data_IF_495018070581
#
_entry.id   IF_495018070581
#
_cell.length_a   1.000
_cell.length_b   1.000
_cell.length_c   1.000
_cell.angle_alpha   90.00
_cell.angle_beta   90.00
_cell.angle_gamma   90.00
#
_symmetry.space_group_name_H-M   'P 1'
#
loop_
_entity.id
_entity.type
_entity.pdbx_description
1 polymer ?
#
# COMPACT_ATOMS: atom_id res chain seq x y z
N UNK A 1 36.29 3.20 -6.58
CA UNK A 1 36.87 2.76 -5.19
C UNK A 1 35.79 3.18 -4.05
N UNK A 2 35.18 2.16 -3.14
CA UNK A 2 33.82 2.53 -2.50
C UNK A 2 35.04 3.36 -1.31
N UNK A 3 33.95 4.42 -0.76
CA UNK A 3 34.04 4.97 -0.36
C UNK A 3 33.53 4.49 1.33
N UNK A 4 33.69 4.91 2.43
CA UNK A 4 32.51 5.40 3.70
C UNK A 4 31.59 5.80 3.25
N UNK A 5 31.24 6.99 2.55
CA UNK A 5 30.53 7.59 1.99
C UNK A 5 29.52 7.27 1.20
N UNK A 6 29.90 6.33 0.24
CA UNK A 6 29.11 5.76 -0.86
C UNK A 6 28.86 4.70 -0.61
N UNK A 7 29.11 4.15 0.65
CA UNK A 7 28.94 2.49 1.80
C UNK A 7 27.54 2.97 2.51
N UNK A 8 27.74 3.98 3.38
CA UNK A 8 26.63 4.70 4.03
C UNK A 8 25.35 5.01 3.94
N UNK A 9 25.96 5.91 2.19
CA UNK A 9 24.44 6.36 1.91
C UNK A 9 23.79 5.39 1.13
N UNK A 10 24.30 4.34 0.62
CA UNK A 10 23.59 2.69 -0.36
C UNK A 10 23.10 2.24 0.69
N UNK A 11 23.19 2.16 2.37
CA UNK A 11 22.91 1.53 3.29
C UNK A 11 21.38 2.42 3.57
N UNK A 12 21.75 3.76 3.65
CA UNK A 12 20.79 4.47 3.86
C UNK A 12 19.82 4.34 3.28
N UNK A 13 19.56 4.43 1.92
CA UNK A 13 18.72 4.69 0.77
C UNK A 13 18.22 3.10 0.46
N UNK A 14 18.67 2.06 1.33
CA UNK A 14 18.50 0.50 0.88
C UNK A 14 17.47 0.35 2.22
N UNK A 15 17.48 1.50 2.98
CA UNK A 15 16.57 1.60 4.55
C UNK A 15 15.38 2.85 4.62
N UNK A 16 14.65 2.46 4.20
CA UNK A 16 13.66 3.89 4.19
C UNK A 16 13.34 4.63 5.50
N UNK A 17 13.35 3.93 6.75
CA UNK A 17 13.48 4.25 7.98
C UNK A 17 14.32 5.19 8.26
N UNK A 18 15.91 4.23 7.80
CA UNK A 18 16.86 5.49 8.18
C UNK A 18 16.89 6.73 7.41
N UNK A 19 16.67 6.50 6.15
CA UNK A 19 16.47 7.63 5.12
C UNK A 19 15.28 9.06 5.99
N UNK A 20 14.33 8.38 6.31
CA UNK A 20 12.97 9.03 6.70
C UNK A 20 13.67 10.01 8.20
N UNK A 21 13.83 9.57 8.97
CA UNK A 21 14.58 9.66 10.73
C UNK A 21 15.92 10.85 10.16
N UNK A 22 16.95 10.44 9.28
CA UNK A 22 17.39 11.57 8.61
C UNK A 22 16.64 13.28 8.35
N UNK A 23 16.59 12.49 6.94
CA UNK A 23 15.47 13.89 6.24
C UNK A 23 14.85 14.63 7.27
N UNK A 24 14.18 13.94 8.47
CA UNK A 24 13.60 14.73 9.89
C UNK A 24 14.61 15.43 10.22
N UNK A 25 15.76 14.89 10.96
CA UNK A 25 16.84 16.04 11.90
C UNK A 25 16.47 15.02 12.88
N UNK A 26 15.50 14.00 13.13
CA UNK A 26 15.43 13.51 14.32
C UNK A 26 16.27 12.04 14.49
N UNK A 27 17.15 11.74 14.01
CA UNK A 27 17.99 10.65 13.73
C UNK A 27 19.03 11.11 14.90
N UNK A 28 19.61 10.02 15.54
CA UNK A 28 20.95 9.51 16.81
C UNK A 28 21.67 9.17 15.77
N UNK A 29 22.58 10.32 14.94
CA UNK A 29 23.61 10.19 13.67
C UNK A 29 24.32 8.97 14.45
N UNK A 30 25.21 8.98 16.04
CA UNK A 30 25.57 8.12 16.83
C UNK A 30 25.40 6.34 16.80
N UNK A 31 24.14 6.61 17.20
CA UNK A 31 23.35 5.38 17.54
C UNK A 31 22.95 4.34 16.15
N UNK A 32 23.02 5.27 15.10
CA UNK A 32 23.21 4.48 13.54
C UNK A 32 24.36 4.10 13.08
N UNK A 33 25.13 4.65 13.34
CA UNK A 33 26.17 5.04 12.97
C UNK A 33 27.38 3.49 13.55
N UNK A 34 26.86 3.18 14.73
CA UNK A 34 27.02 1.96 15.74
C UNK A 34 26.56 0.89 15.15
N UNK A 35 24.93 0.98 14.88
CA UNK A 35 24.32 -0.52 13.99
C UNK A 35 25.07 -0.74 12.57
N UNK A 36 24.94 0.39 12.00
CA UNK A 36 25.61 0.25 10.62
C UNK A 36 26.77 -0.25 10.30
N UNK A 37 27.60 0.09 11.04
CA UNK A 37 29.00 -0.16 11.27
C UNK A 37 29.68 -1.46 10.81
N UNK A 38 28.99 -2.58 11.50
CA UNK A 38 29.20 -3.70 11.26
C UNK A 38 29.18 -4.19 9.11
N UNK A 39 28.09 -3.62 8.81
CA UNK A 39 27.50 -3.45 7.43
C UNK A 39 28.58 -2.65 6.42
N UNK A 40 29.01 -1.64 7.16
CA UNK A 40 29.88 -1.13 6.14
C UNK A 40 31.33 -1.73 6.35
N UNK A 41 31.95 -2.17 7.18
CA UNK A 41 33.02 -2.73 7.61
C UNK A 41 33.05 -4.38 6.15
N UNK A 42 32.04 -4.85 6.35
CA UNK A 42 31.96 -5.48 5.23
C UNK A 42 31.70 -5.36 3.87
N UNK A 43 30.72 -4.41 3.97
CA UNK A 43 31.29 -3.36 2.33
C UNK A 43 32.19 -3.78 1.96
N UNK A 44 33.19 -2.88 2.81
CA UNK A 44 34.03 -2.38 2.44
C UNK A 44 35.70 -2.93 2.24
N UNK A 45 35.36 -4.67 3.54
CA UNK A 45 36.56 -5.05 3.70
C UNK A 45 37.45 -4.90 4.58
N UNK A 46 37.35 -3.49 5.08
CA UNK A 46 38.11 -2.99 5.95
C UNK A 46 37.62 -2.65 7.53
N UNK A 47 37.88 -2.55 8.45
CA UNK A 47 37.65 -1.88 9.59
C UNK A 47 37.82 -0.33 9.72
N UNK A 48 36.52 0.14 10.01
CA UNK A 48 35.89 1.66 10.06
C UNK A 48 35.98 2.22 11.35
N UNK A 49 36.32 3.50 11.86
CA UNK A 49 35.83 3.87 13.15
C UNK A 49 34.67 4.63 13.26
N UNK A 50 33.79 4.50 14.17
CA UNK A 50 32.35 4.43 14.39
C UNK A 50 32.42 6.21 14.25
N UNK A 51 33.04 6.82 14.41
CA UNK A 51 33.45 8.45 14.12
C UNK A 51 33.02 8.55 12.79
N UNK A 52 33.75 7.73 11.95
CA UNK A 52 33.83 8.19 10.80
C UNK A 52 32.63 8.06 9.67
N UNK A 53 31.88 7.07 10.17
CA UNK A 53 30.17 6.61 9.87
C UNK A 53 29.61 7.58 10.30
N UNK A 54 29.54 8.24 11.42
CA UNK A 54 28.78 8.96 12.11
C UNK A 54 29.14 10.23 10.91
N UNK A 55 30.11 10.23 10.51
CA UNK A 55 30.56 12.20 10.04
C UNK A 55 29.82 11.57 8.70
N UNK A 56 29.88 10.37 7.69
CA UNK A 56 29.49 10.00 6.49
C UNK A 56 27.75 10.33 6.92
N UNK A 57 27.17 9.68 7.77
CA UNK A 57 25.66 9.99 8.37
C UNK A 57 25.46 11.60 8.76
N UNK A 58 26.27 12.52 9.04
CA UNK A 58 25.77 13.69 9.11
C UNK A 58 26.39 14.24 7.82
N UNK A 59 27.24 14.29 6.85
CA UNK A 59 26.92 14.90 5.37
C UNK A 59 25.42 14.65 4.68
N UNK A 60 25.75 13.19 5.07
CA UNK A 60 24.48 12.89 4.34
C UNK A 60 23.03 13.76 4.36
N UNK A 61 22.84 13.44 6.00
CA UNK A 61 21.77 14.39 6.33
C UNK A 61 21.60 15.86 6.18
N UNK A 62 22.83 16.49 5.20
CA UNK A 62 22.41 17.61 4.58
C UNK A 62 22.35 17.49 3.53
N UNK A 63 22.34 16.82 3.00
CA UNK A 63 21.82 16.08 1.69
C UNK A 63 21.05 15.71 1.15
N UNK A 64 20.38 14.93 1.96
CA UNK A 64 19.23 13.73 2.38
C UNK A 64 18.10 14.81 2.12
N UNK A 65 17.33 14.83 0.36
CA UNK A 65 16.16 15.79 0.01
C UNK A 65 14.93 14.45 1.14
N UNK A 66 14.25 15.30 1.67
CA UNK A 66 12.88 14.61 1.75
C UNK A 66 12.10 14.09 0.59
N UNK A 67 12.09 13.19 0.30
CA UNK A 67 11.55 12.36 -0.98
C UNK A 67 9.88 13.05 -0.60
N UNK A 68 9.76 14.47 -0.22
CA UNK A 68 8.21 14.85 0.10
C UNK A 68 6.79 14.48 -1.36
N UNK A 69 7.63 14.09 -2.43
CA UNK A 69 7.22 13.58 -3.66
C UNK A 69 5.70 12.38 -3.52
N UNK A 70 6.26 11.53 -2.96
CA UNK A 70 4.60 10.83 -2.56
C UNK A 70 4.03 11.04 -1.33
N UNK A 71 4.50 12.24 -0.33
CA UNK A 71 3.84 12.83 0.95
C UNK A 71 3.13 13.95 0.39
N UNK A 72 3.22 14.52 -0.38
CA UNK A 72 2.89 15.94 -1.48
C UNK A 72 1.63 15.61 -1.99
N UNK A 73 1.97 14.27 -2.84
CA UNK A 73 1.26 13.78 -3.88
C UNK A 73 -0.12 13.47 -3.22
N UNK A 74 -0.35 12.71 -2.08
CA UNK A 74 -1.27 11.88 -0.83
C UNK A 74 -1.76 13.26 -0.49
N UNK A 75 -1.17 14.29 -0.15
CA UNK A 75 -1.97 15.96 0.32
C UNK A 75 -3.10 16.62 -0.97
N UNK A 76 -2.78 15.98 -1.89
CA UNK A 76 -3.33 16.36 -3.30
C UNK A 76 -4.95 15.41 -3.40
N UNK A 77 -4.92 14.37 -2.72
CA UNK A 77 -5.80 13.31 -2.99
C UNK A 77 -7.13 14.04 -1.96
N UNK A 78 -8.33 14.24 -3.19
CA UNK A 78 -9.51 15.21 -2.97
C UNK A 78 -10.52 14.34 -2.35
N UNK A 79 -10.60 13.44 -2.85
CA UNK A 79 -11.86 12.29 -3.02
C UNK A 79 -11.57 11.00 -1.99
N UNK A 80 -12.19 11.11 -0.85
CA UNK A 80 -12.22 9.29 -0.12
C UNK A 80 -14.15 8.97 0.38
N UNK A 81 -14.21 8.38 -0.83
CA UNK A 81 -15.34 7.81 -0.95
C UNK A 81 -15.48 6.19 0.47
N UNK A 82 -16.11 6.30 1.33
CA UNK A 82 -16.55 4.90 1.83
C UNK A 82 -18.04 4.36 1.02
N UNK A 83 -17.84 2.74 0.86
CA UNK A 83 -18.46 2.17 0.10
C UNK A 83 -18.44 0.75 0.61
N UNK A 84 -19.84 0.60 1.72
CA UNK A 84 -19.95 -0.61 2.37
C UNK A 84 -20.99 -1.21 1.73
N UNK A 85 -21.35 -2.91 2.70
CA UNK A 85 -22.44 -3.93 2.19
C UNK A 85 -21.21 -4.65 0.73
N UNK A 86 -20.71 -4.52 1.33
CA UNK A 86 -19.41 -5.45 0.40
C UNK A 86 -19.82 -7.08 0.66
N UNK A 87 -19.08 -8.12 -0.34
CA UNK A 87 -18.98 -9.41 -0.13
C UNK A 87 -18.08 -9.68 -1.14
N UNK A 88 -16.73 -10.47 -0.81
CA UNK A 88 -15.71 -11.17 -1.61
C UNK A 88 -16.01 -12.72 -1.46
N UNK A 89 -15.74 -13.43 -3.01
CA UNK A 89 -15.69 -14.69 -3.46
C UNK A 89 -14.75 -14.33 -4.28
N UNK A 90 -13.73 -16.31 -3.63
CA UNK A 90 -12.49 -16.63 -4.04
C UNK A 90 -12.68 -17.67 -4.65
N UNK A 91 -13.03 -17.60 -6.43
CA UNK A 91 -12.38 -19.25 -7.16
C UNK A 91 -11.36 -19.76 -7.21
N UNK A 92 -11.49 -21.03 -7.72
CA UNK A 92 -10.22 -22.01 -8.11
C UNK A 92 -10.11 -21.29 -9.58
N UNK A 93 -8.93 -21.42 -10.31
CA UNK A 93 -9.05 -20.78 -11.84
C UNK A 93 -9.83 -22.11 -12.47
N UNK A 94 -9.78 -23.27 -12.06
CA UNK A 94 -10.29 -24.52 -12.57
C UNK A 94 -11.87 -24.09 -12.88
N UNK A 95 -12.44 -22.76 -12.53
CA UNK A 95 -14.11 -22.78 -12.79
C UNK A 95 -13.84 -21.32 -13.85
N UNK A 96 -15.00 -21.72 -14.91
CA UNK A 96 -15.27 -21.21 -15.78
C UNK A 96 -16.41 -20.51 -15.35
N UNK A 97 -15.21 -19.09 -15.35
CA UNK A 97 -15.45 -17.49 -14.82
C UNK A 97 -16.63 -16.51 -15.90
N UNK A 98 -16.99 -17.00 -16.85
CA UNK A 98 -17.08 -16.54 -18.42
C UNK A 98 -19.01 -16.39 -18.10
N UNK A 99 -19.76 -17.14 -17.69
CA UNK A 99 -20.85 -17.42 -16.85
C UNK A 99 -21.06 -16.17 -15.61
N UNK A 100 -20.40 -16.39 -15.01
CA UNK A 100 -20.21 -15.22 -13.78
C UNK A 100 -19.75 -13.70 -13.99
N UNK A 101 -18.67 -13.58 -14.95
CA UNK A 101 -18.82 -12.10 -15.54
C UNK A 101 -20.10 -11.69 -16.01
N UNK A 102 -20.67 -13.01 -17.19
CA UNK A 102 -21.82 -12.50 -17.93
C UNK A 102 -22.27 -11.70 -16.99
N UNK A 103 -22.82 -12.35 -16.09
CA UNK A 103 -23.89 -12.34 -14.72
C UNK A 103 -23.32 -10.76 -14.31
N UNK A 104 -22.59 -10.63 -13.51
CA UNK A 104 -22.14 -9.61 -12.80
C UNK A 104 -21.92 -8.15 -14.13
N UNK A 105 -21.72 -8.49 -14.81
CA UNK A 105 -22.25 -7.46 -16.39
C UNK A 105 -23.07 -7.16 -16.09
N UNK A 106 -24.52 -7.96 -16.35
CA UNK A 106 -25.48 -7.68 -16.20
C UNK A 106 -26.31 -7.08 -14.90
N UNK A 107 -25.82 -7.19 -13.59
CA UNK A 107 -26.05 -6.50 -12.46
C UNK A 107 -25.43 -5.13 -12.36
N UNK A 108 -24.08 -4.91 -12.64
CA UNK A 108 -24.03 -3.70 -12.75
C UNK A 108 -24.13 -2.90 -13.62
N UNK A 109 -25.31 -3.40 -14.97
CA UNK A 109 -25.92 -2.28 -15.52
C UNK A 109 -27.01 -1.72 -15.30
N UNK A 110 -27.57 -2.66 -14.20
CA UNK A 110 -29.01 -2.34 -13.15
C UNK A 110 -29.09 -1.29 -12.20
N UNK A 111 -27.75 -1.03 -11.76
CA UNK A 111 -27.38 0.16 -10.76
C UNK A 111 -26.38 1.31 -11.21
N UNK A 112 -26.22 2.17 -10.96
CA UNK A 112 -25.25 3.26 -11.60
C UNK A 112 -24.20 3.43 -10.17
N UNK A 113 -24.20 2.73 -9.15
CA UNK A 113 -23.30 2.64 -8.13
C UNK A 113 -22.57 1.03 -7.23
N UNK A 114 -22.33 1.14 -8.99
CA UNK A 114 -21.62 -1.14 -8.66
C UNK A 114 -20.52 -0.80 -8.10
N UNK A 115 -20.28 -1.46 -7.16
CA UNK A 115 -18.70 -1.85 -6.92
C UNK A 115 -18.96 -3.00 -7.47
N UNK A 116 -17.50 -3.44 -8.81
CA UNK A 116 -17.63 -4.99 -8.89
C UNK A 116 -15.84 -4.30 -8.98
N UNK A 117 -15.06 -5.57 -8.64
CA UNK A 117 -14.15 -5.62 -8.98
C UNK A 117 -13.64 -7.07 -8.75
N UNK A 118 -12.86 -7.65 -10.03
CA UNK A 118 -12.37 -8.66 -10.64
C UNK A 118 -11.09 -8.74 -10.94
N UNK A 119 -10.40 -9.37 -10.15
CA UNK A 119 -9.19 -10.33 -10.37
C UNK A 119 -8.88 -11.37 -10.52
N UNK A 120 -7.80 -11.53 -11.69
CA UNK A 120 -7.55 -13.36 -11.81
C UNK A 120 -5.74 -13.05 -11.63
N UNK A 121 -5.66 -13.72 -10.29
CA UNK A 121 -4.19 -14.54 -10.18
C UNK A 121 -4.06 -15.50 -10.90
N UNK A 122 -2.57 -16.23 -10.99
CA UNK A 122 -2.00 -17.37 -10.68
C UNK A 122 -2.84 -18.83 -10.57
N UNK A 123 -3.50 -18.64 -9.41
CA UNK A 123 -3.87 -19.90 -8.72
C UNK A 123 -5.25 -19.72 -8.31
N UNK A 124 -5.75 -18.49 -8.36
CA UNK A 124 -7.43 -17.68 -7.82
C UNK A 124 -7.85 -16.27 -8.71
N UNK A 125 -8.71 -16.56 -8.49
CA UNK A 125 -9.72 -15.12 -9.19
C UNK A 125 -10.51 -14.78 -8.04
N UNK A 126 -10.53 -13.54 -7.61
CA UNK A 126 -11.08 -12.48 -6.90
C UNK A 126 -12.39 -11.71 -7.18
N UNK A 127 -13.54 -11.73 -6.82
CA UNK A 127 -14.20 -11.47 -6.89
C UNK A 127 -15.03 -10.75 -5.93
N UNK A 128 -15.33 -9.23 -5.81
CA UNK A 128 -16.04 -7.88 -4.75
C UNK A 128 -16.82 -7.16 -5.17
N UNK A 129 -18.20 -7.52 -4.78
CA UNK A 129 -19.22 -6.66 -5.20
C UNK A 129 -20.16 -6.53 -4.17
N UNK A 130 -20.88 -5.36 -4.16
CA UNK A 130 -22.01 -5.38 -3.62
C UNK A 130 -23.09 -6.44 -3.23
N UNK A 131 -23.10 -6.53 -2.12
CA UNK A 131 -24.24 -7.67 -1.34
C UNK A 131 -24.96 -7.53 -2.27
N UNK A 132 -25.92 -6.32 -2.41
CA UNK A 132 -27.14 -6.97 -3.00
C UNK A 132 -27.28 -7.44 -4.66
N UNK A 133 -26.00 -7.59 -4.87
CA UNK A 133 -25.76 -8.20 -6.12
C UNK A 133 -25.37 -9.79 -6.12
N UNK A 134 -25.32 -10.10 -4.98
CA UNK A 134 -25.03 -11.44 -4.62
C UNK A 134 -25.92 -12.66 -5.07
N UNK A 135 -27.09 -12.04 -5.11
CA UNK A 135 -28.43 -13.48 -5.57
C UNK A 135 -27.93 -13.82 -6.87
N UNK A 136 -27.67 -12.76 -8.18
CA UNK A 136 -27.39 -12.67 -9.46
C UNK A 136 -26.15 -13.51 -9.46
N UNK A 137 -24.99 -13.45 -8.56
CA UNK A 137 -23.71 -14.12 -9.09
C UNK A 137 -23.72 -15.73 -8.34
N UNK A 138 -24.53 -15.63 -7.16
CA UNK A 138 -24.76 -16.95 -6.75
C UNK A 138 -25.88 -18.12 -6.99
N UNK A 139 -26.49 -17.56 -7.87
CA UNK A 139 -27.23 -18.73 -9.11
C UNK A 139 -26.22 -18.95 -10.14
N UNK A 140 -25.29 -18.17 -10.11
CA UNK A 140 -24.39 -19.14 -11.68
C UNK A 140 -23.18 -19.35 -10.76
N UNK A 141 -22.92 -19.12 -10.14
CA UNK A 141 -21.22 -19.57 -9.41
C UNK A 141 -21.96 -21.43 -8.65
N UNK A 142 -23.10 -21.24 -7.99
CA UNK A 142 -23.26 -22.80 -8.14
C UNK A 142 -22.42 -23.23 -6.60
N UNK A 143 -21.79 -22.42 -5.83
CA UNK A 143 -21.04 -22.50 -4.51
C UNK A 143 -19.72 -23.22 -5.22
N UNK A 144 -19.24 -22.74 -6.35
CA UNK A 144 -17.73 -23.13 -6.72
C UNK A 144 -16.64 -22.21 -6.57
N UNK A 145 -17.33 -21.24 -5.17
CA UNK A 145 -16.12 -20.42 -4.50
C UNK A 145 -15.48 -21.00 -3.65
N UNK A 146 -14.18 -20.98 -3.11
CA UNK A 146 -13.53 -22.08 -2.03
C UNK A 146 -13.90 -20.97 -0.91
N UNK A 147 -13.93 -19.84 -0.93
CA UNK A 147 -13.81 -18.83 0.32
C UNK A 147 -15.53 -17.63 -0.14
N UNK A 148 -15.76 -17.25 0.76
CA UNK A 148 -16.76 -16.25 0.90
C UNK A 148 -16.42 -15.33 2.06
N UNK A 149 -16.23 -14.30 1.96
CA UNK A 149 -15.95 -12.89 2.83
C UNK A 149 -17.35 -11.98 2.73
N UNK A 150 -17.96 -12.06 4.63
CA UNK A 150 -18.67 -10.52 4.25
C UNK A 150 -18.58 -9.65 5.49
N UNK A 151 -19.47 -8.77 5.57
CA UNK A 151 -18.86 -7.57 6.16
C UNK A 151 -17.89 -6.55 5.88
N UNK A 152 -17.72 -6.20 4.53
CA UNK A 152 -16.57 -5.94 3.99
C UNK A 152 -17.25 -4.07 3.66
N UNK A 153 -16.01 -3.02 4.01
CA UNK A 153 -16.63 -1.82 2.97
C UNK A 153 -14.98 -1.47 2.74
N UNK A 154 -15.09 -0.92 1.50
CA UNK A 154 -14.20 -0.37 0.88
C UNK A 154 -13.84 1.41 0.94
N UNK A 155 -12.71 1.67 0.77
CA UNK A 155 -12.30 2.99 1.22
C UNK A 155 -11.53 3.30 -0.38
N UNK A 156 -12.35 4.33 -1.05
CA UNK A 156 -11.69 4.09 -2.52
C UNK A 156 -11.27 6.04 -2.52
N UNK A 157 -9.55 6.01 -3.29
CA UNK A 157 -9.17 7.58 -3.11
C UNK A 157 -8.92 7.75 -4.43
N UNK A 158 -9.15 8.99 -5.42
CA UNK A 158 -8.44 9.65 -6.36
C UNK A 158 -7.34 10.03 -6.10
N UNK A 159 -6.44 9.12 -6.81
CA UNK A 159 -4.91 9.64 -6.74
C UNK A 159 -4.72 10.92 -8.09
N UNK A 160 -3.92 11.68 -7.51
CA UNK A 160 -2.96 12.82 -8.81
C UNK A 160 -2.57 11.97 -9.90
N UNK A 161 -3.24 12.70 -11.17
CA UNK A 161 -2.40 12.14 -12.01
C UNK A 161 -1.48 11.10 -12.39
N UNK A 162 -0.49 12.19 -12.24
CA UNK A 162 0.83 12.07 -12.08
C UNK A 162 1.17 11.19 -11.12
N UNK A 163 0.74 10.18 -10.36
CA UNK A 163 1.09 8.94 -9.01
C UNK A 163 1.41 7.90 -9.96
N UNK A 164 0.69 8.01 -11.48
CA UNK A 164 1.00 6.52 -12.28
C UNK A 164 2.21 6.11 -12.77
N UNK A 165 2.80 6.96 -12.47
CA UNK A 165 4.66 7.54 -12.95
C UNK A 165 5.58 7.43 -11.83
N UNK A 166 5.08 8.14 -10.11
CA UNK A 166 5.27 8.31 -9.06
C UNK A 166 6.15 6.40 -8.09
N UNK A 167 7.52 6.68 -7.81
CA UNK A 167 7.74 6.01 -7.09
C UNK A 167 7.42 5.70 -5.82
N UNK A 168 6.65 4.98 -4.95
CA UNK A 168 6.58 4.51 -3.50
C UNK A 168 5.52 5.31 -3.05
N UNK A 169 4.32 5.96 -4.08
CA UNK A 169 2.84 6.68 -3.83
C UNK A 169 2.12 5.92 -2.79
N UNK A 170 2.44 4.80 -2.69
CA UNK A 170 0.98 4.10 -1.95
C UNK A 170 1.86 3.98 -0.54
N UNK A 171 2.89 3.93 -0.49
CA UNK A 171 4.25 3.67 1.10
C UNK A 171 3.63 4.85 2.15
N UNK A 172 3.19 6.16 2.11
CA UNK A 172 3.04 6.39 3.12
C UNK A 172 0.96 6.09 3.57
N UNK A 173 0.12 5.42 2.07
CA UNK A 173 -0.80 5.53 2.62
C UNK A 173 -1.19 4.01 3.63
N UNK A 174 -0.18 3.11 3.03
CA UNK A 174 -0.24 1.73 3.72
C UNK A 174 0.43 1.50 5.15
N UNK A 175 1.57 2.56 5.09
CA UNK A 175 2.29 2.88 6.49
C UNK A 175 0.90 3.41 7.45
N UNK A 176 0.25 4.44 6.87
CA UNK A 176 -0.47 5.03 8.07
C UNK A 176 -1.58 4.23 8.59
N UNK A 177 -2.25 2.93 7.80
CA UNK A 177 -3.16 1.93 8.78
C UNK A 177 -2.47 0.95 9.16
N UNK A 178 -0.71 0.78 9.24
CA UNK A 178 -0.23 -0.16 9.28
C UNK A 178 -0.01 0.26 10.88
N UNK A 179 0.72 1.44 11.21
CA UNK A 179 1.23 2.44 12.36
C UNK A 179 -0.28 2.15 13.02
N UNK A 180 -1.38 2.35 12.88
CA UNK A 180 -2.52 2.22 13.81
C UNK A 180 -3.23 1.08 14.15
N UNK A 181 -2.55 -0.17 13.61
CA UNK A 181 -2.94 -2.07 13.61
C UNK A 181 -4.14 -2.21 12.90
N UNK A 182 -4.18 -1.67 11.70
CA UNK A 182 -5.07 -1.98 11.21
C UNK A 182 -4.79 -2.38 9.96
N UNK A 183 -5.37 -3.96 9.81
CA UNK A 183 -5.78 -4.76 8.75
C UNK A 183 -6.45 -4.60 8.37
N UNK A 184 -5.86 -4.93 6.72
CA UNK A 184 -7.08 -4.85 4.97
C UNK A 184 -6.83 -6.21 4.55
N UNK A 185 -8.29 -6.31 4.08
CA UNK A 185 -8.38 -7.63 3.06
C UNK A 185 -8.02 -7.40 1.34
N UNK A 186 -8.04 -6.59 1.10
CA UNK A 186 -7.63 -6.76 -0.09
C UNK A 186 -7.08 -5.01 -0.58
N UNK A 187 -6.33 -4.49 -1.98
CA UNK A 187 -5.97 -3.36 -2.02
C UNK A 187 -5.59 -3.63 -3.93
N UNK A 188 -6.39 -2.77 -4.17
CA UNK A 188 -6.57 -2.87 -5.61
C UNK A 188 -6.85 -1.27 -5.91
N UNK A 189 -5.94 -0.99 -7.43
CA UNK A 189 -5.68 0.01 -7.93
C UNK A 189 -6.12 0.08 -9.53
N UNK A 190 -6.75 1.01 -10.25
CA UNK A 190 -7.11 1.19 -11.52
C UNK A 190 -6.98 2.58 -11.92
N UNK A 191 -5.49 2.87 -13.02
CA UNK A 191 -5.32 4.40 -12.98
C UNK A 191 -4.69 4.74 -11.75
N UNK A 192 -5.86 5.82 -11.54
CA UNK A 192 -5.48 6.98 -10.76
C UNK A 192 -6.51 6.51 -9.28
N UNK A 193 -7.49 5.72 -9.43
CA UNK A 193 -8.07 4.86 -8.34
C UNK A 193 -7.35 4.06 -7.66
N UNK A 194 -7.37 3.91 -6.34
CA UNK A 194 -6.81 3.45 -4.92
C UNK A 194 -7.75 3.06 -4.03
N UNK A 195 -8.36 1.97 -4.11
CA UNK A 195 -9.43 1.23 -3.41
C UNK A 195 -8.30 0.23 -1.89
N UNK A 196 -9.18 0.61 -0.93
CA UNK A 196 -8.32 -0.57 0.03
C UNK A 196 -9.96 -1.18 1.01
N UNK A 197 -9.81 -2.53 0.94
CA UNK A 197 -11.08 -3.21 1.24
C UNK A 197 -10.33 -3.58 3.05
N UNK A 198 -11.83 -2.79 3.90
CA UNK A 198 -11.20 -3.69 5.44
C UNK A 198 -12.70 -4.29 5.54
N UNK A 199 -12.86 -5.00 7.04
CA UNK A 199 -13.34 -5.43 7.65
C UNK A 199 -14.75 -3.95 8.53
N UNK A 200 -15.61 -4.49 8.51
CA UNK A 200 -16.67 -3.44 8.50
C UNK A 200 -16.53 -2.70 10.13
N UNK A 201 -15.44 -3.53 10.91
CA UNK A 201 -15.34 -2.99 12.30
C UNK A 201 -14.20 -2.26 12.47
N UNK A 202 -13.44 -2.26 10.99
CA UNK A 202 -12.43 -1.34 11.14
C UNK A 202 -12.63 0.05 10.15
N UNK A 203 -13.33 -0.05 9.23
CA UNK A 203 -13.91 1.29 8.14
C UNK A 203 -13.12 2.52 8.89
N UNK A 204 -14.38 2.63 10.18
CA UNK A 204 -14.35 4.37 10.63
C UNK A 204 -13.02 4.57 10.77
N UNK A 205 -12.15 3.43 11.75
CA UNK A 205 -10.58 3.76 12.43
C UNK A 205 -10.06 3.99 10.99
N UNK A 206 -10.12 3.09 9.94
CA UNK A 206 -9.31 3.60 8.56
C UNK A 206 -9.52 4.96 7.51
N UNK A 207 -10.79 5.02 7.94
CA UNK A 207 -11.47 6.23 7.08
C UNK A 207 -10.70 7.73 7.88
N UNK A 208 -10.44 7.57 9.43
CA UNK A 208 -10.47 8.48 10.21
C UNK A 208 -8.65 9.22 9.96
N UNK A 209 -7.93 7.78 9.62
CA UNK A 209 -6.77 7.91 9.23
C UNK A 209 -6.16 8.30 8.42
N UNK A 210 -6.79 7.67 7.15
CA UNK A 210 -6.43 8.59 5.46
C UNK A 210 -6.93 9.52 5.32
N UNK A 211 -7.83 10.21 5.65
CA UNK A 211 -8.85 11.54 6.11
C UNK A 211 -7.19 12.59 6.83
N UNK A 212 -6.84 11.76 7.80
CA UNK A 212 -5.80 12.80 8.67
C UNK A 212 -5.08 13.06 7.66
N UNK A 213 -4.05 12.26 6.94
CA UNK A 213 -2.85 12.46 6.02
C UNK A 213 -3.29 13.06 4.74
N UNK A 214 -4.32 12.91 4.14
CA UNK A 214 -4.89 13.77 3.02
C UNK A 214 -5.43 14.82 3.29
N UNK A 215 -5.59 15.67 4.52
CA UNK A 215 -5.76 17.09 4.81
C UNK A 215 -4.41 18.06 4.74
#
# INVERSE_FOLDING_TARGET
MRTIASVVEGIIEESPFYAETLAEGIANNSEIARRIKPFVEKKLLEKVSEAAVSMALHRLQKNVRRDSSGADAIKKISDLTVRSNLVEFIFPNSVDLVQIMNAISRAARKRKDSFVNFSRGMHESLLIINRDSEKEIASVAKNKFTQRVEGLSAITMRLPPESVSMPGIYYPILRAIAREGISFVEVMSVDTEFSIIFKDADIDRAFSVLKRITA
#
